data_IF_587375740957
#
_entry.id   IF_587375740957
#
_cell.length_a   1.000
_cell.length_b   1.000
_cell.length_c   1.000
_cell.angle_alpha   90.00
_cell.angle_beta   90.00
_cell.angle_gamma   90.00
#
_symmetry.space_group_name_H-M   'P 1'
#
loop_
_entity.id
_entity.type
_entity.pdbx_description
1 polymer ?
#
# COMPACT_ATOMS: atom_id res chain seq x y z
N UNK A 1 -17.82 21.41 -10.00
CA UNK A 1 -17.88 20.64 -8.65
C UNK A 1 -16.80 19.46 -8.72
N UNK A 2 -16.07 19.56 -7.27
CA UNK A 2 -15.27 18.51 -6.91
C UNK A 2 -16.00 17.39 -6.49
N UNK A 3 -15.89 15.92 -7.06
CA UNK A 3 -16.52 15.10 -6.39
C UNK A 3 -15.51 13.44 -5.98
N UNK A 4 -15.52 13.01 -5.22
CA UNK A 4 -15.17 12.11 -4.04
C UNK A 4 -15.20 10.87 -4.70
N UNK A 5 -14.20 9.65 -4.19
CA UNK A 5 -14.67 8.72 -4.48
C UNK A 5 -15.99 7.78 -3.22
N UNK A 6 -15.84 8.36 -2.27
CA UNK A 6 -17.00 8.07 -1.25
C UNK A 6 -18.04 8.81 -0.97
N UNK A 7 -17.98 10.00 -2.06
CA UNK A 7 -18.92 11.25 -1.82
C UNK A 7 -18.46 11.98 -1.14
N UNK A 8 -17.97 12.24 -0.19
CA UNK A 8 -17.59 12.96 0.45
C UNK A 8 -16.16 13.60 1.01
N UNK A 9 -15.42 14.69 1.42
CA UNK A 9 -13.94 14.53 1.40
C UNK A 9 -13.65 13.94 2.91
N UNK A 10 -14.65 14.23 3.78
CA UNK A 10 -14.36 13.32 5.19
C UNK A 10 -14.10 11.66 4.99
N UNK A 11 -15.12 11.33 4.08
CA UNK A 11 -14.81 9.91 4.03
C UNK A 11 -13.65 9.38 3.35
N UNK A 12 -13.11 10.20 2.03
CA UNK A 12 -11.86 9.48 1.31
C UNK A 12 -10.07 10.03 1.89
N UNK A 13 -10.74 11.22 2.68
CA UNK A 13 -10.24 11.63 3.58
C UNK A 13 -9.25 10.40 5.09
N UNK A 14 -10.36 10.20 5.47
CA UNK A 14 -10.27 8.84 6.09
C UNK A 14 -9.95 7.36 5.71
N UNK A 15 -10.15 7.43 4.43
CA UNK A 15 -10.00 5.85 4.24
C UNK A 15 -8.95 6.03 3.32
N UNK A 16 -8.44 6.77 2.48
CA UNK A 16 -7.46 7.14 1.51
C UNK A 16 -6.01 7.89 1.79
N UNK A 17 -6.05 9.20 2.64
CA UNK A 17 -5.18 9.77 2.75
C UNK A 17 -5.14 9.67 4.57
N UNK A 18 -5.68 9.83 5.34
CA UNK A 18 -5.25 9.75 6.85
C UNK A 18 -4.69 8.78 7.56
N UNK A 19 -4.81 7.87 7.02
CA UNK A 19 -4.49 6.70 7.40
C UNK A 19 -3.25 6.17 7.86
N UNK A 20 -2.39 6.88 6.53
CA UNK A 20 -0.65 6.48 5.69
C UNK A 20 -0.52 7.77 6.71
N UNK A 21 -1.17 8.75 6.73
CA UNK A 21 -0.26 10.17 7.83
C UNK A 21 -0.48 10.36 8.84
N UNK A 22 -1.19 9.48 9.88
CA UNK A 22 -1.02 9.16 10.67
C UNK A 22 -0.07 8.70 11.36
N UNK A 23 0.24 6.99 10.89
CA UNK A 23 0.92 6.03 10.85
C UNK A 23 2.10 6.90 10.55
N UNK A 24 2.57 7.76 9.13
CA UNK A 24 4.04 8.09 8.97
C UNK A 24 4.39 9.23 9.98
N UNK A 25 2.89 9.83 10.88
CA UNK A 25 3.72 10.98 11.60
C UNK A 25 3.90 9.93 13.03
N UNK A 26 3.15 8.90 13.21
CA UNK A 26 3.65 8.35 14.78
C UNK A 26 5.07 7.45 14.56
N UNK A 27 5.30 6.82 13.11
CA UNK A 27 6.92 6.45 13.12
C UNK A 27 7.85 7.45 13.06
N UNK A 28 7.46 8.64 12.70
CA UNK A 28 8.68 10.06 12.78
C UNK A 28 9.11 10.43 13.87
N UNK A 29 7.71 10.33 14.96
CA UNK A 29 7.84 10.37 16.39
C UNK A 29 8.32 9.53 17.41
N UNK A 30 8.00 8.08 16.64
CA UNK A 30 8.08 7.16 17.82
C UNK A 30 9.96 6.92 17.99
N UNK A 31 10.52 6.90 18.72
CA UNK A 31 12.06 6.88 19.04
C UNK A 31 12.52 5.54 18.65
N UNK A 32 13.49 5.12 18.12
CA UNK A 32 13.99 3.73 17.50
C UNK A 32 14.13 2.49 17.94
N UNK A 33 13.32 2.70 19.20
CA UNK A 33 13.87 1.34 20.15
C UNK A 33 12.79 0.47 20.67
N UNK A 34 13.15 -0.37 21.04
CA UNK A 34 12.78 -1.92 21.32
C UNK A 34 11.74 -1.43 22.48
N UNK A 35 10.36 -2.29 22.35
CA UNK A 35 9.56 -2.04 23.75
C UNK A 35 8.12 -2.36 22.58
N UNK A 36 7.00 -2.64 23.75
CA UNK A 36 5.88 -2.84 24.08
C UNK A 36 5.06 -2.26 22.89
N UNK A 37 5.29 -0.67 22.65
CA UNK A 37 4.43 0.09 21.32
C UNK A 37 4.85 -0.68 20.04
N UNK A 38 6.10 -0.76 19.72
CA UNK A 38 6.67 -1.21 18.25
C UNK A 38 5.70 -2.37 18.21
N UNK A 39 5.39 -3.03 18.94
CA UNK A 39 5.25 -4.84 18.84
C UNK A 39 3.92 -4.96 18.49
N UNK A 40 3.08 -3.94 19.37
CA UNK A 40 1.86 -3.42 18.72
C UNK A 40 1.00 -3.49 17.72
N UNK A 41 2.36 -2.34 16.65
CA UNK A 41 2.33 -1.87 15.73
C UNK A 41 2.84 -2.63 14.51
N UNK A 42 3.58 -3.87 15.00
CA UNK A 42 4.17 -4.79 13.85
C UNK A 42 3.03 -5.43 13.94
N UNK A 43 2.32 -6.01 14.84
CA UNK A 43 1.13 -6.73 15.07
C UNK A 43 0.24 -6.42 14.08
N UNK A 44 -0.06 -4.99 14.62
CA UNK A 44 -1.55 -4.29 13.81
C UNK A 44 -1.29 -4.36 12.28
N UNK A 45 0.34 -3.98 11.94
CA UNK A 45 0.76 -3.97 10.46
C UNK A 45 0.68 -5.14 9.65
N UNK A 46 0.73 -6.30 10.60
CA UNK A 46 1.72 -7.32 9.67
C UNK A 46 -0.17 -8.45 10.12
N UNK A 47 -0.62 -8.86 11.03
CA UNK A 47 -1.74 -9.56 11.37
C UNK A 47 -2.67 -8.77 10.95
N UNK A 48 -3.30 -7.66 11.10
CA UNK A 48 -4.33 -7.21 10.69
C UNK A 48 -4.17 -6.31 9.21
N UNK A 49 -3.57 -5.66 9.14
CA UNK A 49 -3.57 -4.63 7.78
C UNK A 49 -3.06 -5.76 6.77
N UNK A 50 -1.76 -6.52 7.42
CA UNK A 50 -1.45 -7.01 5.63
C UNK A 50 -1.90 -8.62 5.35
N UNK A 51 -1.98 -9.37 6.57
CA UNK A 51 -3.08 -10.77 6.41
C UNK A 51 -4.32 -10.39 6.18
N UNK A 52 -4.66 -10.03 7.42
CA UNK A 52 -5.89 -9.62 7.61
C UNK A 52 -7.08 -9.21 6.23
N UNK A 53 -6.48 -7.94 5.37
CA UNK A 53 -6.70 -7.65 4.54
C UNK A 53 -6.96 -8.94 3.29
N UNK A 54 -6.26 -9.96 2.88
CA UNK A 54 -6.21 -10.84 2.02
C UNK A 54 -7.52 -11.06 2.18
N UNK A 55 -8.04 -11.97 3.22
CA UNK A 55 -8.94 -12.20 3.68
C UNK A 55 -10.36 -11.84 3.44
N UNK A 56 -10.40 -10.66 3.16
CA UNK A 56 -11.61 -10.41 2.49
C UNK A 56 -11.72 -9.93 1.67
N UNK A 57 -11.20 -10.24 0.73
CA UNK A 57 -11.59 -10.73 -0.64
C UNK A 57 -12.71 -12.07 -0.76
N UNK A 58 -12.70 -12.75 0.43
CA UNK A 58 -13.84 -13.99 0.28
C UNK A 58 -15.23 -13.13 0.01
N UNK A 59 -15.15 -11.66 1.10
CA UNK A 59 -16.12 -11.45 0.49
C UNK A 59 -17.14 -10.40 -0.81
N UNK A 60 -15.59 -10.02 -1.79
CA UNK A 60 -16.30 -9.92 -3.18
C UNK A 60 -16.48 -11.22 -3.93
N UNK A 61 -15.32 -12.10 -3.47
CA UNK A 61 -15.70 -13.64 -4.27
C UNK A 61 -16.94 -13.79 -4.17
N UNK A 62 -17.83 -13.77 -2.82
CA UNK A 62 -18.93 -14.42 -2.16
C UNK A 62 -19.96 -13.32 -2.60
N UNK A 63 -19.98 -12.06 -3.27
CA UNK A 63 -20.77 -10.99 -3.80
C UNK A 63 -21.14 -10.89 -5.21
N UNK A 64 -20.24 -10.99 -6.01
CA UNK A 64 -20.14 -11.06 -7.47
C UNK A 64 -19.43 -12.78 -8.01
N UNK A 65 -21.07 -13.08 -8.45
CA UNK A 65 -21.70 -14.35 -9.07
C UNK A 65 -20.49 -15.22 -10.33
N UNK A 66 -19.78 -14.07 -11.12
CA UNK A 66 -18.87 -14.36 -11.58
C UNK A 66 -17.65 -14.84 -11.29
N UNK A 67 -17.10 -14.52 -10.38
CA UNK A 67 -16.19 -14.98 -9.47
C UNK A 67 -16.18 -16.00 -8.77
N UNK A 68 -17.55 -16.36 -8.58
CA UNK A 68 -17.83 -18.32 -7.91
C UNK A 68 -17.39 -18.94 -8.90
N UNK A 69 -17.95 -18.42 -10.16
CA UNK A 69 -17.99 -19.44 -11.51
C UNK A 69 -16.53 -19.74 -11.79
N UNK A 70 -15.51 -19.09 -11.74
CA UNK A 70 -13.81 -18.87 -11.92
C UNK A 70 -12.99 -19.94 -11.10
N UNK A 71 -14.06 -20.88 -10.71
CA UNK A 71 -13.51 -21.86 -9.99
C UNK A 71 -11.43 -22.08 -10.32
N UNK A 72 -11.21 -22.66 -11.74
CA UNK A 72 -10.22 -22.76 -12.05
C UNK A 72 -8.75 -22.17 -11.21
N UNK A 73 -8.58 -20.86 -11.75
CA UNK A 73 -8.04 -19.80 -10.99
C UNK A 73 -7.62 -19.69 -9.44
N UNK A 74 -8.78 -20.00 -8.99
CA UNK A 74 -8.65 -20.30 -7.41
C UNK A 74 -7.93 -21.28 -6.92
N UNK A 75 -7.76 -22.17 -7.82
CA UNK A 75 -7.08 -23.41 -6.94
C UNK A 75 -5.58 -23.82 -7.86
N UNK A 76 -5.95 -22.97 -9.22
CA UNK A 76 -4.19 -23.12 -10.06
C UNK A 76 -3.40 -22.18 -9.59
N UNK A 77 -3.76 -21.04 -9.13
CA UNK A 77 -2.83 -20.24 -9.06
C UNK A 77 -1.75 -20.34 -7.49
N UNK A 78 -2.98 -20.84 -6.68
CA UNK A 78 -2.14 -20.81 -5.30
C UNK A 78 -1.02 -22.35 -5.66
N UNK A 79 -1.39 -23.34 -5.99
CA UNK A 79 -0.82 -24.50 -6.17
C UNK A 79 0.45 -23.84 -6.94
N UNK A 80 0.03 -23.20 -8.08
CA UNK A 80 1.76 -22.99 -8.99
C UNK A 80 2.44 -22.04 -8.26
N UNK A 81 1.91 -20.80 -7.13
CA UNK A 81 2.82 -19.63 -6.43
C UNK A 81 3.57 -21.16 -5.15
N UNK A 82 2.94 -21.88 -4.89
CA UNK A 82 3.76 -23.34 -3.72
C UNK A 82 4.52 -23.50 -4.61
N UNK A 83 4.55 -24.19 -5.73
CA UNK A 83 5.17 -24.91 -6.70
C UNK A 83 6.50 -24.36 -6.77
N UNK A 84 6.42 -22.67 -7.77
CA UNK A 84 7.26 -22.14 -7.67
C UNK A 84 8.46 -21.84 -6.14
N UNK A 85 7.79 -21.03 -5.44
CA UNK A 85 8.33 -20.39 -4.20
C UNK A 85 8.90 -21.89 -3.90
N UNK A 86 8.17 -22.85 -3.69
CA UNK A 86 8.80 -24.49 -2.60
C UNK A 86 9.71 -24.53 -3.62
N UNK A 87 9.88 -24.55 -5.01
CA UNK A 87 11.06 -25.12 -5.81
C UNK A 87 12.40 -23.81 -5.68
N UNK A 88 11.82 -22.86 -5.55
CA UNK A 88 13.12 -21.98 -5.50
C UNK A 88 13.79 -21.88 -4.23
N UNK A 89 12.95 -22.22 -2.90
CA UNK A 89 13.52 -22.34 -1.77
C UNK A 89 14.35 -23.80 -1.42
N UNK A 90 13.58 -24.64 -1.77
CA UNK A 90 14.26 -25.99 -2.03
C UNK A 90 16.16 -26.41 -2.68
N UNK A 91 15.81 -25.72 -3.86
CA UNK A 91 17.13 -25.25 -4.84
C UNK A 91 17.87 -24.23 -3.91
N UNK A 92 16.99 -23.61 -2.84
CA UNK A 92 18.39 -22.50 -2.20
C UNK A 92 19.08 -21.10 -3.19
N UNK A 93 17.61 -21.64 -4.16
CA UNK A 93 18.36 -19.70 -5.41
C UNK A 93 18.20 -18.72 -4.47
N UNK A 94 19.41 -17.86 -4.27
CA UNK A 94 19.27 -16.35 -3.73
C UNK A 94 18.34 -15.16 -4.37
N UNK A 95 17.82 -14.33 -3.81
CA UNK A 95 16.83 -13.17 -4.14
C UNK A 95 15.59 -13.08 -4.11
N UNK A 96 14.66 -14.60 -3.86
CA UNK A 96 13.49 -14.50 -3.51
C UNK A 96 12.88 -13.32 -2.84
N UNK A 97 13.39 -13.33 -1.67
CA UNK A 97 12.83 -11.97 -0.97
C UNK A 97 13.01 -10.48 -1.28
N UNK A 98 13.61 -10.52 -2.41
CA UNK A 98 14.12 -8.94 -3.32
C UNK A 98 12.84 -9.39 -3.85
N UNK A 99 12.54 -10.27 -4.75
CA UNK A 99 11.48 -10.50 -5.62
C UNK A 99 10.21 -10.31 -4.98
N UNK A 100 10.53 -10.53 -4.26
CA UNK A 100 8.70 -10.69 -3.30
C UNK A 100 8.44 -9.14 -2.54
N UNK A 101 9.74 -8.30 -2.11
CA UNK A 101 9.81 -7.18 -1.61
C UNK A 101 9.18 -5.81 -3.27
N UNK A 102 9.79 -5.90 -4.61
CA UNK A 102 9.45 -5.70 -5.62
C UNK A 102 8.51 -5.75 -6.26
N UNK A 103 7.48 -7.01 -5.84
CA UNK A 103 6.07 -6.98 -6.27
C UNK A 103 5.48 -6.69 -5.17
N UNK A 104 5.96 -6.61 -3.96
CA UNK A 104 5.07 -5.67 -2.83
C UNK A 104 4.88 -4.42 -3.07
N UNK A 105 6.25 -3.69 -3.83
CA UNK A 105 6.14 -2.32 -3.99
C UNK A 105 5.29 -2.13 -5.15
N UNK A 106 5.48 -2.91 -6.17
CA UNK A 106 4.93 -2.54 -7.33
C UNK A 106 3.05 -2.47 -7.03
N UNK A 107 2.92 -3.67 -6.18
CA UNK A 107 1.16 -4.09 -6.36
C UNK A 107 0.69 -2.45 -5.18
N UNK A 108 1.44 -2.09 -4.39
CA UNK A 108 1.04 -1.06 -3.87
C UNK A 108 1.22 0.56 -4.52
N UNK A 109 1.81 0.80 -5.15
CA UNK A 109 1.95 1.47 -6.64
C UNK A 109 1.17 1.37 -7.14
N UNK A 110 0.84 -0.07 -7.70
CA UNK A 110 -0.71 -0.16 -8.47
C UNK A 110 -1.60 0.01 -7.99
N UNK A 111 -2.32 -0.19 -6.71
CA UNK A 111 -3.81 0.25 -6.00
C UNK A 111 -3.20 2.07 -5.81
N UNK A 112 -2.31 2.80 -5.72
CA UNK A 112 -2.05 4.46 -5.66
C UNK A 112 -2.73 5.04 -7.39
N UNK A 113 -2.26 4.03 -8.39
CA UNK A 113 -2.58 4.65 -9.77
C UNK A 113 -4.03 4.29 -10.03
N UNK A 114 -4.91 3.24 -9.34
CA UNK A 114 -5.86 2.98 -9.31
C UNK A 114 -6.77 3.44 -8.65
N UNK A 115 -6.62 4.48 -7.50
CA UNK A 115 -7.15 5.29 -6.79
C UNK A 115 -7.24 6.98 -8.01
N UNK A 116 -5.64 6.94 -7.56
CA UNK A 116 -5.73 8.35 -8.96
C UNK A 116 -6.90 8.26 -10.35
N UNK A 117 -6.73 7.03 -11.04
CA UNK A 117 -7.51 6.91 -12.31
C UNK A 117 -9.71 6.93 -11.45
N UNK A 118 -9.28 6.41 -10.67
CA UNK A 118 -10.88 6.52 -9.90
C UNK A 118 -11.20 7.88 -9.92
N UNK A 119 -10.53 8.78 -9.43
CA UNK A 119 -10.38 10.24 -9.04
C UNK A 119 -10.56 11.33 -10.35
N UNK A 120 -9.53 10.50 -11.23
CA UNK A 120 -9.74 11.18 -12.74
C UNK A 120 -10.82 11.02 -12.71
N UNK A 121 -11.22 9.95 -13.31
CA UNK A 121 -13.00 9.48 -14.08
C UNK A 121 -14.43 10.32 -13.10
N UNK A 122 -13.79 10.11 -12.43
CA UNK A 122 -14.96 10.87 -11.40
C UNK A 122 -15.07 12.65 -11.25
N UNK A 123 -13.87 12.73 -11.02
CA UNK A 123 -13.62 14.42 -11.91
C UNK A 123 -13.23 14.64 -13.10
N UNK A 124 -13.60 14.04 -14.08
CA UNK A 124 -13.72 14.11 -15.83
C UNK A 124 -12.19 15.10 -15.98
N UNK A 125 -11.23 14.70 -14.80
CA UNK A 125 -9.66 14.68 -15.39
C UNK A 125 -8.91 13.40 -16.57
N UNK A 126 -8.71 14.64 -17.83
CA UNK A 126 -7.30 13.78 -18.62
C UNK A 126 -6.51 14.04 -18.87
N UNK A 127 -5.48 14.41 -17.03
CA UNK A 127 -4.38 14.78 -17.27
C UNK A 127 -3.56 12.94 -16.93
N UNK A 128 -3.16 13.04 -18.22
CA UNK A 128 -1.83 11.89 -17.73
C UNK A 128 -0.72 12.05 -16.92
N UNK A 129 -0.81 13.27 -17.15
CA UNK A 129 0.92 13.75 -16.20
C UNK A 129 0.81 13.19 -14.93
N UNK A 130 -0.06 13.50 -13.83
CA UNK A 130 -0.48 12.91 -12.62
C UNK A 130 -0.08 11.57 -12.54
N UNK A 131 -0.35 10.42 -13.25
CA UNK A 131 -0.32 8.71 -13.48
C UNK A 131 1.51 9.23 -13.88
N UNK A 132 2.17 9.80 -14.64
CA UNK A 132 3.85 9.53 -14.36
C UNK A 132 4.69 10.39 -13.72
N UNK A 133 4.40 11.31 -13.17
CA UNK A 133 4.85 12.08 -11.13
C UNK A 133 4.16 11.42 -10.45
N UNK A 134 3.04 10.09 -10.64
CA UNK A 134 2.53 9.35 -9.38
C UNK A 134 3.39 8.22 -9.34
N UNK A 135 4.04 7.52 -10.71
CA UNK A 135 4.98 6.42 -11.10
C UNK A 135 6.47 6.71 -10.66
N UNK A 136 6.59 7.72 -10.93
CA UNK A 136 8.23 8.23 -10.39
C UNK A 136 8.54 8.72 -9.20
N UNK A 137 7.21 9.57 -8.59
CA UNK A 137 7.56 9.67 -6.81
C UNK A 137 7.12 8.31 -5.70
N UNK A 138 6.62 7.46 -6.51
CA UNK A 138 6.97 6.46 -5.74
C UNK A 138 8.08 5.38 -5.89
N UNK A 139 8.30 5.31 -7.53
CA UNK A 139 9.61 4.27 -7.93
C UNK A 139 10.80 4.87 -7.29
N UNK A 140 10.86 6.08 -7.81
CA UNK A 140 12.22 7.13 -7.57
C UNK A 140 12.85 6.66 -6.09
N UNK A 141 12.17 7.33 -5.28
CA UNK A 141 12.73 6.86 -3.68
C UNK A 141 12.76 5.41 -3.19
N UNK A 142 12.01 4.44 -3.62
CA UNK A 142 12.55 3.37 -3.77
C UNK A 142 13.86 2.46 -4.30
N UNK A 143 13.97 3.43 -5.83
CA UNK A 143 15.20 3.31 -6.16
C UNK A 143 16.60 3.41 -5.27
N UNK A 144 16.06 4.91 -5.18
CA UNK A 144 17.43 5.56 -4.22
C UNK A 144 17.23 4.69 -3.06
N UNK A 145 16.89 3.93 -2.56
CA UNK A 145 16.76 3.20 -1.27
C UNK A 145 17.59 2.20 -1.14
N UNK A 146 17.76 1.88 -2.58
CA UNK A 146 19.32 0.38 -2.76
C UNK A 146 20.48 1.36 -2.46
N UNK A 147 20.67 2.77 -2.52
CA UNK A 147 21.89 3.55 -2.93
C UNK A 147 22.45 4.02 -1.84
N UNK A 148 21.16 4.12 -0.56
CA UNK A 148 22.09 4.19 0.81
C UNK A 148 22.55 3.11 1.86
N UNK A 149 23.20 4.01 2.20
CA UNK A 149 24.00 3.00 3.33
C UNK A 149 23.40 2.92 4.82
N UNK A 150 22.12 1.44 4.78
CA UNK A 150 21.16 1.56 5.72
C UNK A 150 21.30 -0.33 5.91
N UNK A 151 21.63 -0.72 6.73
CA UNK A 151 21.41 -2.28 7.03
C UNK A 151 19.32 -2.14 7.97
N UNK A 152 18.33 -2.23 7.05
CA UNK A 152 17.52 -2.76 7.64
C UNK A 152 16.86 -4.49 7.37
N UNK A 153 16.56 -5.14 8.22
CA UNK A 153 16.25 -6.70 8.16
C UNK A 153 14.57 -6.64 7.54
N UNK A 154 14.36 -6.83 6.71
CA UNK A 154 12.84 -7.21 6.28
C UNK A 154 12.48 -8.68 6.47
N UNK A 155 12.76 -9.48 5.57
CA UNK A 155 12.78 -10.64 5.92
C UNK A 155 13.57 -11.77 6.42
N UNK A 156 14.38 -11.59 5.39
CA UNK A 156 16.19 -11.84 5.94
C UNK A 156 17.52 -10.35 6.24
N UNK A 157 18.61 -10.83 6.40
CA UNK A 157 19.56 -9.87 6.38
C UNK A 157 19.96 -9.30 4.73
N UNK A 158 19.60 -10.37 4.05
CA UNK A 158 20.18 -9.86 2.64
C UNK A 158 18.59 -9.68 1.56
N UNK A 159 17.66 -9.50 2.19
CA UNK A 159 16.47 -9.52 1.77
C UNK A 159 16.28 -8.66 0.08
N UNK A 160 17.06 -7.39 0.55
CA UNK A 160 17.07 -6.15 0.14
C UNK A 160 18.22 -6.09 -0.78
N UNK A 161 18.22 -6.01 -1.96
CA UNK A 161 19.60 -5.46 -2.88
C UNK A 161 20.10 -4.30 -2.95
N UNK A 162 20.86 -4.11 -1.60
CA UNK A 162 21.88 -2.62 -1.55
C UNK A 162 23.18 -3.02 -2.58
N UNK A 163 22.97 -1.87 -3.11
CA UNK A 163 24.70 -1.42 -3.67
C UNK A 163 24.64 0.54 -3.11
N UNK A 164 25.35 0.53 -1.95
CA UNK A 164 25.53 1.60 -1.27
C UNK A 164 26.68 2.34 -2.36
N UNK A 165 26.50 3.75 -3.02
CA UNK A 165 26.97 4.65 -3.51
C UNK A 165 26.78 5.90 -3.40
N UNK A 166 27.24 6.06 -2.37
CA UNK A 166 27.11 7.93 -1.44
C UNK A 166 27.48 8.73 -2.46
N UNK A 167 27.96 8.72 -3.33
CA UNK A 167 28.27 9.38 -4.47
C UNK A 167 27.64 9.59 -5.42
N UNK A 168 26.31 8.83 -5.94
CA UNK A 168 25.56 8.88 -7.06
C UNK A 168 23.77 9.60 -6.24
N UNK A 169 23.90 9.23 -4.93
CA UNK A 169 22.89 9.02 -4.06
C UNK A 169 22.81 10.68 -3.91
N UNK A 170 23.27 11.73 -3.86
CA UNK A 170 22.87 13.23 -4.25
C UNK A 170 22.52 13.56 -5.52
N UNK A 171 22.54 12.89 -6.38
CA UNK A 171 21.92 13.62 -7.88
C UNK A 171 20.93 12.95 -7.86
N UNK A 172 20.57 11.50 -7.71
CA UNK A 172 19.53 11.06 -7.40
C UNK A 172 18.24 11.65 -6.86
N UNK A 173 19.14 12.07 -5.36
CA UNK A 173 18.00 13.16 -4.71
C UNK A 173 17.72 14.43 -5.38
N UNK A 174 19.11 15.09 -6.37
CA UNK A 174 18.54 16.32 -7.06
C UNK A 174 17.79 15.80 -7.96
N UNK A 175 17.45 14.80 -8.62
CA UNK A 175 16.95 14.73 -9.67
C UNK A 175 15.35 14.34 -9.22
N UNK A 176 15.21 14.12 -7.80
CA UNK A 176 13.58 13.61 -7.36
C UNK A 176 13.49 15.22 -7.05
N UNK A 177 14.02 15.98 -6.49
CA UNK A 177 13.51 17.52 -6.09
C UNK A 177 13.13 18.16 -6.91
N UNK A 178 13.84 17.76 -8.21
CA UNK A 178 13.29 18.63 -9.62
C UNK A 178 12.54 18.28 -9.90
N UNK A 179 11.64 16.58 -9.84
CA UNK A 179 10.23 16.55 -10.49
C UNK A 179 9.72 16.81 -9.65
N UNK A 180 9.61 17.01 -7.88
CA UNK A 180 8.95 17.07 -6.98
C UNK A 180 8.68 18.43 -7.52
N UNK A 181 10.10 19.31 -7.82
CA UNK A 181 8.82 20.98 -8.04
C UNK A 181 8.41 21.28 -9.56
N UNK A 182 8.56 20.41 -10.37
CA UNK A 182 7.87 20.38 -11.82
C UNK A 182 6.68 19.98 -11.37
N UNK A 183 6.12 18.97 -10.77
CA UNK A 183 5.07 18.33 -10.23
C UNK A 183 4.13 19.90 -9.84
N UNK A 184 4.77 20.06 -8.38
CA UNK A 184 4.13 21.69 -7.65
C UNK A 184 4.10 22.49 -9.08
N UNK A 185 5.23 22.85 -9.51
CA UNK A 185 4.65 23.89 -10.36
C UNK A 185 3.31 23.62 -11.69
N UNK A 186 3.30 22.24 -11.90
CA UNK A 186 2.35 22.13 -12.98
C UNK A 186 0.76 22.03 -11.89
N UNK A 187 0.56 22.08 -10.61
CA UNK A 187 -0.31 21.96 -9.50
C UNK A 187 -0.81 23.42 -9.28
N UNK A 188 0.29 23.86 -9.29
CA UNK A 188 -0.16 25.65 -9.31
C UNK A 188 -0.99 26.14 -10.57
N UNK A 189 0.20 25.58 -11.29
CA UNK A 189 -1.19 26.31 -12.78
C UNK A 189 -2.50 25.63 -12.75
N UNK A 190 -2.62 24.22 -12.58
CA UNK A 190 -3.85 24.41 -12.44
C UNK A 190 -4.80 24.68 -11.40
N UNK A 191 -4.16 25.57 -10.31
CA UNK A 191 -4.94 26.40 -9.77
C UNK A 191 -5.62 27.66 -9.72
N UNK A 192 -4.24 28.29 -10.65
CA UNK A 192 -4.41 29.32 -11.44
C UNK A 192 -5.35 29.43 -12.38
N UNK A 193 -5.80 28.54 -13.18
CA UNK A 193 -6.03 28.19 -14.54
C UNK A 193 -8.02 27.23 -13.72
N UNK A 194 -8.07 27.34 -12.53
CA UNK A 194 -9.27 26.89 -12.12
C UNK A 194 -10.10 25.52 -12.47
N UNK A 195 -8.67 24.57 -12.64
CA UNK A 195 -9.07 23.43 -13.33
C UNK A 195 -8.55 22.43 -11.97
N UNK A 196 -8.13 23.05 -10.81
CA UNK A 196 -7.58 22.26 -9.78
C UNK A 196 -8.47 20.93 -9.50
N UNK A 197 -8.28 20.24 -8.93
CA UNK A 197 -9.34 18.91 -8.25
C UNK A 197 -8.58 18.48 -7.01
N UNK A 198 -8.66 18.66 -5.67
CA UNK A 198 -7.82 18.20 -4.62
C UNK A 198 -8.00 16.21 -4.39
N UNK A 199 -9.12 15.49 -5.08
CA UNK A 199 -9.12 14.34 -5.12
C UNK A 199 -8.07 14.01 -5.58
N UNK A 200 -7.33 14.34 -6.92
CA UNK A 200 -6.63 14.32 -8.15
C UNK A 200 -4.89 13.96 -7.73
N UNK A 201 -5.08 15.80 -7.07
CA UNK A 201 -3.56 15.88 -6.15
C UNK A 201 -3.73 15.41 -5.07
N UNK A 202 -4.43 15.14 -3.92
CA UNK A 202 -4.34 14.27 -2.98
C UNK A 202 -3.56 12.41 -3.34
N UNK A 203 -4.00 12.32 -4.67
CA UNK A 203 -3.97 10.61 -5.02
C UNK A 203 -2.41 11.10 -5.54
N UNK A 204 -2.03 11.61 -6.06
CA UNK A 204 -0.26 11.74 -5.80
C UNK A 204 0.69 12.45 -4.97
N UNK A 205 -0.07 13.64 -4.42
CA UNK A 205 0.66 14.12 -3.22
C UNK A 205 0.79 13.05 -1.60
N UNK A 206 -0.03 12.13 -1.47
CA UNK A 206 -0.09 11.54 -0.82
C UNK A 206 1.18 9.78 -0.76
N UNK A 207 0.80 9.29 -1.97
CA UNK A 207 1.94 7.87 -2.34
C UNK A 207 3.19 8.74 -2.42
N UNK A 208 3.18 10.04 -3.14
CA UNK A 208 4.64 10.96 -3.19
C UNK A 208 5.46 10.64 -1.86
N UNK A 209 4.95 11.37 -0.82
CA UNK A 209 4.95 11.68 0.72
C UNK A 209 5.38 10.47 0.98
N UNK A 210 4.52 9.32 1.31
CA UNK A 210 4.38 7.90 1.84
C UNK A 210 5.99 6.98 1.03
N UNK A 211 6.50 7.22 0.20
CA UNK A 211 7.42 6.46 -0.52
C UNK A 211 8.87 7.68 -0.40
N UNK A 212 8.35 9.20 -0.41
CA UNK A 212 9.92 9.69 -0.14
C UNK A 212 10.26 9.67 1.70
N UNK A 213 9.39 9.67 2.21
CA UNK A 213 9.80 9.53 3.39
C UNK A 213 10.07 8.31 3.83
N UNK A 214 9.05 7.00 3.61
CA UNK A 214 9.70 5.54 3.90
C UNK A 214 10.94 5.49 3.56
N UNK A 215 11.33 5.55 2.06
CA UNK A 215 12.83 5.42 1.75
C UNK A 215 13.76 6.27 1.16
N UNK A 216 13.27 7.70 1.64
CA UNK A 216 14.40 8.26 1.67
C UNK A 216 14.90 8.66 3.08
N UNK A 217 14.08 8.82 4.37
CA UNK A 217 14.58 8.83 5.58
C UNK A 217 14.02 7.54 6.42
N UNK A 218 13.30 6.79 6.32
CA UNK A 218 13.29 5.44 7.25
C UNK A 218 14.53 4.68 7.70
N UNK A 219 14.70 4.33 8.78
CA UNK A 219 16.22 3.75 9.33
C UNK A 219 16.07 2.64 9.72
N UNK A 220 14.57 2.35 10.09
CA UNK A 220 14.25 0.83 10.53
C UNK A 220 12.81 -0.02 9.26
N UNK A 221 12.63 -1.11 10.10
CA UNK A 221 11.11 -1.86 9.64
C UNK A 221 10.22 -0.63 9.41
N UNK A 222 9.49 -0.54 10.45
CA UNK A 222 8.57 -0.17 11.16
C UNK A 222 8.18 1.55 10.11
N UNK A 223 9.29 2.09 10.51
CA UNK A 223 8.84 3.53 9.59
C UNK A 223 8.77 3.25 7.89
N UNK A 224 9.62 2.23 7.53
CA UNK A 224 9.66 1.95 6.09
C UNK A 224 7.91 1.19 5.76
N UNK A 225 7.63 0.35 6.57
CA UNK A 225 6.77 -0.43 5.41
C UNK A 225 5.04 -0.04 6.79
N UNK A 226 5.29 0.39 7.89
CA UNK A 226 3.79 0.24 8.55
C UNK A 226 3.17 1.75 7.69
N UNK A 227 3.26 2.75 7.50
CA UNK A 227 2.73 3.68 6.46
C UNK A 227 2.18 3.19 5.07
N UNK A 228 2.70 2.35 4.77
CA UNK A 228 2.62 1.74 3.31
C UNK A 228 0.98 0.60 3.35
N UNK A 229 1.65 -0.27 4.51
CA UNK A 229 0.59 -1.11 4.57
C UNK A 229 -0.02 -0.63 5.36
N UNK A 230 -0.54 0.19 6.03
CA UNK A 230 -1.82 0.44 7.08
C UNK A 230 -2.53 1.30 5.43
N UNK A 231 -1.76 2.42 5.40
CA UNK A 231 -2.34 3.50 4.26
C UNK A 231 -3.22 2.07 2.56
N UNK A 232 -2.27 1.39 2.77
CA UNK A 232 -2.83 0.05 1.17
C UNK A 232 -4.06 -0.58 2.30
N UNK A 233 -3.67 -1.30 3.29
CA UNK A 233 -5.27 -2.42 4.03
C UNK A 233 -6.00 -1.45 4.54
N UNK A 234 -6.29 -0.15 4.75
CA UNK A 234 -7.59 1.08 5.21
C UNK A 234 -7.66 1.27 4.10
N UNK A 235 -7.38 1.81 2.71
CA UNK A 235 -7.93 2.11 1.49
C UNK A 235 -8.69 0.86 1.17
N UNK A 236 -8.23 -0.39 0.96
CA UNK A 236 -8.65 -1.54 0.51
C UNK A 236 -10.16 -1.67 1.45
N UNK A 237 -9.79 -1.65 2.34
CA UNK A 237 -11.08 -1.80 3.26
C UNK A 237 -12.25 -1.54 3.38
N UNK A 238 -12.27 0.04 2.81
CA UNK A 238 -13.20 1.09 2.38
C UNK A 238 -13.51 0.99 1.15
N UNK A 239 -12.53 1.01 0.16
CA UNK A 239 -13.11 1.08 -1.43
C UNK A 239 -14.10 -0.40 -1.52
N UNK A 240 -13.34 -1.56 -0.51
CA UNK A 240 -14.10 -2.82 -0.50
C UNK A 240 -15.58 -2.67 0.29
N UNK A 241 -15.87 -1.76 1.21
CA UNK A 241 -17.38 -1.44 1.96
C UNK A 241 -18.13 -1.05 0.88
N UNK A 242 -17.37 -0.10 0.35
CA UNK A 242 -17.97 0.82 -1.08
C UNK A 242 -18.40 0.19 -2.03
N UNK A 243 -17.88 -0.84 -2.57
CA UNK A 243 -18.05 -2.14 -3.70
C UNK A 243 -19.34 -2.73 -2.64
N UNK A 244 -19.27 -3.76 -2.13
CA UNK A 244 -20.29 -4.48 -1.37
C UNK A 244 -21.84 -3.98 -1.46
N UNK A 245 -21.77 -2.37 -0.96
CA UNK A 245 -22.80 -1.73 -0.78
C UNK A 245 -23.64 -1.28 -2.25
N UNK A 246 -22.85 -1.00 -2.66
CA UNK A 246 -23.12 -1.31 -4.58
C UNK A 246 -23.11 -2.32 -5.76
N UNK A 247 -23.15 -3.26 -4.54
CA UNK A 247 -23.17 -4.72 -5.03
C UNK A 247 -24.95 -5.36 -4.52
N UNK A 248 -25.15 -6.20 -5.84
CA UNK A 248 -26.19 -6.85 -5.71
C UNK A 248 -26.07 -8.31 -4.97
N UNK A 249 -25.83 -8.12 -3.50
CA UNK A 249 -25.84 -9.50 -2.49
C UNK A 249 -26.86 -9.61 -1.61
N UNK A 250 -27.23 -10.60 -2.07
CA UNK A 250 -29.15 -10.98 -1.28
C UNK A 250 -29.33 -10.19 -0.03
N UNK A 251 -28.47 -9.52 0.93
CA UNK A 251 -28.45 -8.99 2.02
C UNK A 251 -27.75 -7.52 1.71
N UNK A 252 -28.59 -6.53 0.82
CA UNK A 252 -28.21 -5.38 0.78
C UNK A 252 -28.10 -4.53 2.40
N UNK A 253 -26.64 -4.05 2.42
CA UNK A 253 -26.79 -3.50 3.62
C UNK A 253 -25.42 -1.83 3.78
N UNK A 254 -25.80 -1.12 4.39
CA UNK A 254 -24.93 -0.04 4.27
C UNK A 254 -23.41 -0.37 4.70
N UNK A 255 -22.73 0.77 4.59
CA UNK A 255 -21.51 0.72 4.03
C UNK A 255 -20.79 0.83 5.75
N UNK A 256 -21.66 1.14 6.45
CA UNK A 256 -20.87 0.81 7.88
C UNK A 256 -21.18 -0.79 8.15
N UNK A 257 -21.98 -1.28 8.20
CA UNK A 257 -22.21 -2.79 8.38
C UNK A 257 -21.18 -3.48 7.73
N UNK A 258 -20.94 -3.47 6.35
CA UNK A 258 -20.08 -3.97 5.64
C UNK A 258 -18.53 -3.53 5.88
N UNK A 259 -18.33 -2.28 6.54
CA UNK A 259 -17.04 -2.29 7.07
C UNK A 259 -17.00 -2.63 8.25
N UNK A 260 -17.48 -2.90 9.10
CA UNK A 260 -17.92 -4.18 10.32
C UNK A 260 -17.58 -5.41 10.19
N UNK A 261 -18.49 -5.61 9.09
CA UNK A 261 -18.06 -7.09 8.82
C UNK A 261 -16.40 -7.50 8.06
N UNK A 262 -15.89 -6.60 7.59
CA UNK A 262 -14.90 -6.34 6.66
C UNK A 262 -13.79 -7.01 7.61
N UNK A 263 -13.79 -5.84 9.29
CA UNK A 263 -13.17 -5.21 9.97
C UNK A 263 -12.73 -6.45 10.83
N UNK A 264 -14.00 -7.30 10.97
CA UNK A 264 -14.26 -8.44 11.87
C UNK A 264 -13.02 -9.53 11.19
N UNK A 265 -13.32 -9.64 9.97
CA UNK A 265 -12.84 -10.63 9.06
C UNK A 265 -11.52 -10.18 9.15
N UNK A 266 -11.07 -9.81 8.71
CA UNK A 266 -9.51 -9.12 9.13
C UNK A 266 -9.00 -9.58 10.60
N UNK A 267 -9.60 -8.62 11.42
CA UNK A 267 -9.21 -9.31 12.73
C UNK A 267 -9.32 -10.88 13.20
N UNK A 268 -10.20 -11.41 12.79
CA UNK A 268 -10.20 -13.10 13.29
C UNK A 268 -9.19 -13.58 12.10
N UNK A 269 -9.18 -13.66 10.85
CA UNK A 269 -8.52 -14.69 10.15
C UNK A 269 -7.12 -14.09 10.24
N UNK A 270 -7.03 -12.92 10.34
CA UNK A 270 -5.10 -11.87 10.84
C UNK A 270 -4.86 -13.06 12.09
N UNK A 271 -5.62 -12.76 13.12
CA UNK A 271 -5.21 -13.01 14.54
C UNK A 271 -5.12 -14.54 14.56
N UNK A 272 -5.50 -15.16 13.82
CA UNK A 272 -5.91 -17.35 13.72
C UNK A 272 -4.68 -16.98 12.35
N UNK A 273 -4.25 -16.24 11.73
CA UNK A 273 -2.97 -16.28 10.75
C UNK A 273 -1.44 -16.62 11.57
N UNK A 274 -1.80 -15.26 12.04
CA UNK A 274 -0.09 -14.74 13.75
C UNK A 274 -0.09 -15.91 14.05
N UNK A 275 -1.18 -16.52 15.08
CA UNK A 275 -1.23 -17.77 15.90
C UNK A 275 -1.29 -18.84 15.57
N UNK A 276 -1.37 -19.13 14.38
CA UNK A 276 -0.64 -20.25 13.53
C UNK A 276 0.16 -20.45 12.80
N UNK A 277 1.33 -19.29 12.89
CA UNK A 277 2.44 -18.94 12.08
C UNK A 277 3.06 -19.06 13.74
N UNK A 278 2.96 -18.63 15.10
CA UNK A 278 3.70 -18.75 16.06
C UNK A 278 3.72 -19.89 16.44
N UNK A 279 2.74 -20.61 16.22
CA UNK A 279 2.56 -22.42 16.78
C UNK A 279 3.19 -23.22 15.82
N UNK A 280 3.31 -22.85 14.86
CA UNK A 280 4.68 -23.78 13.50
C UNK A 280 5.80 -23.34 13.55
N UNK A 281 5.74 -21.85 13.35
CA UNK A 281 7.56 -21.83 13.57
C UNK A 281 8.07 -21.17 15.40
N UNK A 282 7.22 -21.28 15.96
CA UNK A 282 7.78 -20.87 17.47
C UNK A 282 8.31 -22.62 18.07
N UNK A 283 9.72 -22.34 18.21
CA UNK A 283 10.47 -23.45 19.11
C UNK A 283 10.21 -22.53 20.67
#
# INVERSE_FOLDING_TARGET
MTKWIFGSFPKDFLFLVFPGLATLLLVMFMPSQEGFFPEILAFFALAFCDSGHVYTTFWRTYAIAKERKSTVLYFTVPVLIFLVVGTWVFLGVPGLWTVVIWLTVFHNYRQFHGILRWEQKVNKDRDIWEGRFLMFLCAWPFLLYHLRDVNVHFYSADAMLMMPWPEALPWGLGLYFVVVTAWLLRTLRKVWAGTFRWPVVLAVLTPGLFYGVAFLLGTNLAQILFPLVVSHAVAYFGLMSLSLERLEVPFRKGFAVWLGVILVTALIFGWGESSYEEWMLGD
#
